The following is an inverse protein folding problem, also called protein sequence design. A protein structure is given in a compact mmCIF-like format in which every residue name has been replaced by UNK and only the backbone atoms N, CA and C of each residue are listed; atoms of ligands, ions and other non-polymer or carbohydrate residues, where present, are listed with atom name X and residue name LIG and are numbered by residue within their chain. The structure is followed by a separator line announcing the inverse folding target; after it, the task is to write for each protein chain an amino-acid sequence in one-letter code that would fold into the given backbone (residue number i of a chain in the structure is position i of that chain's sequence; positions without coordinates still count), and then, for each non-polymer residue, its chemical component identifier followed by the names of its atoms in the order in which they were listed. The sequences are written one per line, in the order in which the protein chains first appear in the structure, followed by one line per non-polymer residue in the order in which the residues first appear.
data_IF_714143915510
#
_entry.id   IF_714143915510
#
_cell.length_a   1.000
_cell.length_b   1.000
_cell.length_c   1.000
_cell.angle_alpha   90.00
_cell.angle_beta   90.00
_cell.angle_gamma   90.00
#
_symmetry.space_group_name_H-M   'P 1'
#
loop_
_entity.id
_entity.type
_entity.pdbx_description
1 polymer ?
#
# COMPACT_ATOMS: atom_id res chain seq x y z
N UNK A 1 11.12 -21.09 37.60
CA UNK A 1 12.24 -20.62 36.60
C UNK A 1 12.13 -20.75 35.37
N UNK A 2 11.22 -20.02 34.32
CA UNK A 2 11.39 -20.36 33.13
C UNK A 2 10.93 -18.90 32.37
N UNK A 3 12.08 -18.08 32.89
CA UNK A 3 11.58 -16.88 32.39
C UNK A 3 13.17 -16.48 31.29
N UNK A 4 14.35 -17.10 31.06
CA UNK A 4 15.35 -16.59 30.28
C UNK A 4 15.86 -17.50 28.80
N UNK A 5 14.56 -17.90 28.57
CA UNK A 5 14.64 -19.01 27.09
C UNK A 5 13.92 -17.68 26.34
N UNK A 6 12.68 -17.70 27.26
CA UNK A 6 11.74 -16.82 25.89
C UNK A 6 11.85 -15.00 26.06
N UNK A 7 12.86 -14.54 26.62
CA UNK A 7 13.54 -13.49 26.66
C UNK A 7 14.72 -13.12 25.64
N UNK A 8 15.22 -14.42 25.40
CA UNK A 8 16.08 -14.27 24.53
C UNK A 8 15.42 -15.00 23.57
N UNK A 9 14.75 -15.38 23.17
CA UNK A 9 14.06 -15.55 22.05
C UNK A 9 13.35 -14.51 21.86
N UNK A 10 12.75 -13.82 22.27
CA UNK A 10 11.80 -12.66 21.72
C UNK A 10 13.03 -11.71 21.15
N UNK A 11 13.71 -11.16 21.78
CA UNK A 11 15.20 -10.23 21.27
C UNK A 11 15.73 -10.64 20.38
N UNK A 12 16.13 -12.19 19.87
CA UNK A 12 16.68 -12.63 19.20
C UNK A 12 15.55 -12.70 17.53
N UNK A 13 13.98 -12.76 17.80
CA UNK A 13 12.96 -12.61 17.04
C UNK A 13 13.00 -10.49 16.43
N UNK A 14 12.99 -9.83 17.18
CA UNK A 14 13.33 -8.66 17.21
C UNK A 14 14.56 -7.96 16.59
N UNK A 15 15.79 -8.72 16.92
CA UNK A 15 16.74 -8.49 16.11
C UNK A 15 16.83 -8.84 14.56
N UNK A 16 16.07 -10.37 14.24
CA UNK A 16 16.19 -10.49 12.97
C UNK A 16 14.80 -9.49 12.54
N UNK A 17 13.79 -9.33 12.89
CA UNK A 17 13.28 -8.17 12.00
C UNK A 17 13.84 -6.85 11.69
N UNK A 18 14.59 -6.04 12.78
CA UNK A 18 15.47 -4.83 12.68
C UNK A 18 16.93 -4.92 11.84
N UNK A 19 17.22 -6.21 11.54
CA UNK A 19 18.54 -6.26 10.29
C UNK A 19 17.55 -6.46 9.23
N UNK A 20 16.55 -7.41 8.86
CA UNK A 20 15.10 -7.80 7.96
C UNK A 20 14.98 -6.10 7.43
N UNK A 21 14.47 -5.23 8.39
CA UNK A 21 14.02 -3.43 7.99
C UNK A 21 15.29 -3.19 7.20
N UNK A 22 16.52 -2.90 7.99
CA UNK A 22 17.53 -2.11 7.96
C UNK A 22 17.68 -2.62 5.87
N UNK A 23 17.91 -4.14 5.77
CA UNK A 23 18.01 -4.48 3.87
C UNK A 23 17.09 -3.89 3.31
N UNK A 24 15.70 -3.79 3.62
CA UNK A 24 14.77 -3.23 2.79
C UNK A 24 14.52 -2.12 2.53
N UNK A 25 14.77 -1.11 3.91
CA UNK A 25 15.21 -0.07 3.34
C UNK A 25 16.53 0.58 2.30
N UNK A 26 17.76 -0.04 2.89
CA UNK A 26 18.99 -0.08 1.82
C UNK A 26 18.65 -0.54 0.53
N UNK A 27 17.03 -1.37 -0.08
CA UNK A 27 16.69 -1.79 -1.34
C UNK A 27 15.92 -0.14 -1.76
N UNK A 28 15.23 0.04 -1.14
CA UNK A 28 14.40 1.42 -0.95
C UNK A 28 15.48 2.39 -1.74
N UNK A 29 16.66 2.32 -0.89
CA UNK A 29 17.29 3.55 -1.74
C UNK A 29 18.19 3.37 -2.54
N UNK A 30 18.64 1.69 -3.02
CA UNK A 30 19.22 0.93 -3.61
C UNK A 30 18.30 1.61 -5.49
N UNK A 31 16.96 0.84 -4.92
CA UNK A 31 15.72 1.15 -5.96
C UNK A 31 15.90 2.53 -6.39
N UNK A 32 15.87 3.59 -5.38
CA UNK A 32 15.70 4.73 -6.08
C UNK A 32 16.91 5.37 -6.97
N UNK A 33 18.20 5.09 -6.63
CA UNK A 33 19.51 5.69 -7.36
C UNK A 33 19.70 5.01 -8.22
N UNK A 34 19.25 3.30 -8.35
CA UNK A 34 19.41 2.81 -9.44
C UNK A 34 18.89 2.15 -10.25
N UNK A 35 17.35 2.37 -10.06
CA UNK A 35 16.28 2.35 -10.91
C UNK A 35 16.10 0.91 -10.60
N UNK A 36 14.78 0.18 -11.19
CA UNK A 36 13.92 -1.12 -11.39
C UNK A 36 14.94 -2.32 -11.17
N UNK A 37 16.20 -1.92 -11.72
CA UNK A 37 17.04 -2.76 -12.14
C UNK A 37 18.10 -2.98 -11.59
N UNK A 38 18.07 -2.28 -9.56
CA UNK A 38 18.69 -2.88 -8.99
C UNK A 38 19.02 -3.98 -8.17
N UNK A 39 20.58 -4.20 -8.11
CA UNK A 39 21.29 -5.24 -7.97
C UNK A 39 21.13 -5.93 -6.51
N UNK A 40 21.39 -6.68 -5.58
CA UNK A 40 22.07 -7.34 -4.73
C UNK A 40 22.62 -6.63 -4.29
N UNK A 41 24.09 -6.35 -4.96
CA UNK A 41 25.35 -5.37 -4.61
C UNK A 41 24.61 -4.10 -3.98
N UNK A 42 23.82 -3.39 -4.90
CA UNK A 42 23.79 -2.33 -4.49
C UNK A 42 22.89 -2.27 -2.82
N UNK A 43 21.81 -3.16 -2.88
CA UNK A 43 21.54 -3.39 -1.77
C UNK A 43 22.47 -3.36 -0.84
N UNK A 44 23.21 -4.35 -0.47
CA UNK A 44 24.66 -4.67 0.59
C UNK A 44 25.42 -3.23 0.41
N UNK A 45 26.05 -2.47 -0.63
CA UNK A 45 26.37 -1.01 -0.61
C UNK A 45 25.87 0.04 0.35
N UNK A 46 24.15 -0.24 0.02
CA UNK A 46 23.71 0.78 0.49
C UNK A 46 23.27 0.69 2.35
N UNK A 47 23.02 -0.80 2.31
CA UNK A 47 22.86 -1.47 3.57
C UNK A 47 24.19 -1.31 4.84
N UNK A 48 25.39 -0.83 4.10
CA UNK A 48 26.85 -0.90 4.71
C UNK A 48 26.91 -2.45 5.25
N UNK A 49 26.93 -3.53 4.51
CA UNK A 49 26.90 -4.92 4.47
C UNK A 49 27.15 -5.67 3.47
N UNK A 50 27.54 -6.99 3.98
CA UNK A 50 27.42 -8.09 2.79
C UNK A 50 26.82 -8.69 2.34
N UNK A 51 27.04 -9.44 1.55
CA UNK A 51 26.21 -10.61 1.17
C UNK A 51 26.04 -11.74 1.54
N UNK A 52 26.83 -12.67 2.24
CA UNK A 52 26.75 -13.60 3.39
C UNK A 52 26.15 -13.39 4.71
N UNK A 53 25.74 -11.99 4.99
CA UNK A 53 25.03 -11.37 6.19
C UNK A 53 23.64 -10.81 5.78
N UNK A 54 23.38 -10.71 4.33
CA UNK A 54 22.08 -10.41 3.63
C UNK A 54 20.97 -11.90 3.53
N UNK A 55 21.98 -13.23 3.06
CA UNK A 55 21.29 -14.21 2.76
C UNK A 55 21.07 -14.97 4.12
N UNK A 56 21.71 -14.61 5.33
CA UNK A 56 20.86 -15.27 6.40
C UNK A 56 19.70 -15.28 6.59
N UNK A 57 19.11 -13.96 6.34
CA UNK A 57 17.79 -13.38 6.00
C UNK A 57 16.78 -13.94 5.16
N UNK A 58 17.38 -14.15 3.75
CA UNK A 58 16.59 -13.84 2.50
C UNK A 58 17.30 -14.95 1.80
N UNK A 59 16.75 -15.87 1.10
CA UNK A 59 16.89 -17.30 0.57
C UNK A 59 17.60 -16.89 -0.34
N UNK A 60 17.05 -16.03 -1.06
CA UNK A 60 17.70 -15.64 -2.80
C UNK A 60 17.23 -14.14 -3.21
N UNK A 61 17.85 -14.06 -4.15
CA UNK A 61 17.54 -12.40 -4.95
C UNK A 61 15.84 -12.40 -4.98
N UNK A 62 15.34 -13.36 -5.41
CA UNK A 62 13.50 -13.67 -5.28
C UNK A 62 13.40 -13.20 -4.25
N UNK A 63 13.26 -13.83 -3.25
CA UNK A 63 13.05 -13.69 -1.74
C UNK A 63 13.26 -12.28 -1.04
N UNK A 64 14.54 -11.67 -1.63
CA UNK A 64 14.71 -10.19 -0.71
C UNK A 64 13.59 -9.17 -1.95
N UNK A 65 13.29 -9.48 -3.00
CA UNK A 65 12.83 -7.86 -3.91
C UNK A 65 11.47 -8.26 -3.24
N UNK A 66 11.29 -9.55 -3.38
CA UNK A 66 9.58 -9.95 -3.39
C UNK A 66 9.34 -9.29 -1.73
N UNK A 67 10.07 -9.69 -0.77
CA UNK A 67 10.24 -8.98 0.58
C UNK A 67 9.91 -7.23 0.91
N UNK A 68 11.16 -6.70 -0.12
CA UNK A 68 10.83 -5.48 -0.18
C UNK A 68 9.95 -5.22 -0.76
N UNK A 69 9.14 -5.52 -2.32
CA UNK A 69 8.00 -4.93 -2.75
C UNK A 69 6.79 -5.24 -1.47
N UNK A 70 6.88 -6.23 -0.79
CA UNK A 70 5.72 -6.27 0.09
C UNK A 70 5.51 -4.96 1.09
N UNK A 71 7.11 -5.05 1.41
CA UNK A 71 6.77 -4.03 2.45
C UNK A 71 6.74 -2.21 1.97
N UNK A 72 7.14 -2.15 0.85
CA UNK A 72 6.85 -1.19 -0.10
C UNK A 72 5.24 -1.24 -0.09
N UNK A 73 4.34 -1.86 -0.11
CA UNK A 73 3.20 -2.38 -0.79
C UNK A 73 2.29 -1.40 1.17
N UNK A 74 2.65 -2.17 2.04
CA UNK A 74 1.93 -2.40 3.20
C UNK A 74 2.46 -0.59 3.63
N UNK A 75 4.16 -0.08 3.02
CA UNK A 75 4.09 1.33 3.88
C UNK A 75 2.91 2.57 2.93
N UNK A 76 3.38 2.22 1.74
CA UNK A 76 2.55 2.77 0.77
C UNK A 76 0.77 2.87 1.58
N UNK A 77 0.48 1.52 1.48
CA UNK A 77 -0.91 1.14 2.27
C UNK A 77 -0.94 1.67 3.53
N UNK A 78 -0.75 1.88 4.49
CA UNK A 78 -0.63 3.01 5.99
C UNK A 78 -0.52 4.14 5.81
N UNK A 79 0.23 5.14 4.77
CA UNK A 79 0.13 6.28 4.46
C UNK A 79 -1.06 6.57 3.68
N UNK A 80 -1.73 6.16 2.77
CA UNK A 80 -3.26 5.96 2.04
C UNK A 80 -4.18 6.27 3.11
N UNK A 81 -3.82 5.13 4.17
CA UNK A 81 -5.47 4.54 5.26
C UNK A 81 -4.81 5.91 6.69
N UNK A 82 -4.00 6.33 6.23
CA UNK A 82 -3.78 7.82 7.59
C UNK A 82 -4.35 8.97 6.74
N UNK A 83 -4.60 9.11 5.30
CA UNK A 83 -4.81 10.20 4.49
C UNK A 83 -6.46 10.33 4.61
N UNK A 84 -6.98 9.14 4.88
CA UNK A 84 -8.39 8.54 4.31
C UNK A 84 -9.19 9.63 6.03
N UNK A 85 -9.83 10.15 5.78
CA UNK A 85 -11.00 11.14 6.93
C UNK A 85 -12.24 10.97 6.35
N UNK A 86 -12.79 10.23 7.25
CA UNK A 86 -14.22 10.12 7.19
C UNK A 86 -15.07 10.96 8.09
N UNK A 87 -14.65 11.80 9.13
CA UNK A 87 -15.60 12.95 9.12
C UNK A 87 -15.47 14.34 8.41
N UNK A 88 -14.78 14.14 7.13
CA UNK A 88 -14.75 15.12 6.05
C UNK A 88 -15.75 14.69 4.84
N UNK A 89 -16.18 15.47 4.03
CA UNK A 89 -17.06 15.36 2.77
C UNK A 89 -16.24 14.26 1.87
N UNK A 90 -16.88 12.76 1.67
CA UNK A 90 -16.05 11.81 0.98
C UNK A 90 -15.68 11.93 -0.26
N UNK A 91 -15.58 13.21 -1.40
CA UNK A 91 -15.11 14.16 -2.41
C UNK A 91 -13.85 14.80 -1.72
N UNK A 92 -13.63 15.36 -0.33
CA UNK A 92 -12.08 16.24 -0.17
C UNK A 92 -11.46 14.84 0.65
N UNK A 93 -12.04 13.98 1.15
CA UNK A 93 -11.20 12.72 1.55
C UNK A 93 -10.74 11.93 0.56
N UNK A 94 -11.41 11.38 -0.75
CA UNK A 94 -11.00 10.98 -1.73
C UNK A 94 -9.35 12.04 -2.17
N UNK A 95 -9.78 13.12 -2.38
CA UNK A 95 -8.82 14.14 -2.98
C UNK A 95 -7.89 14.03 -2.07
N UNK A 96 -7.49 14.29 -0.67
CA UNK A 96 -6.41 14.38 0.39
C UNK A 96 -6.05 13.20 0.10
N UNK A 97 -6.45 11.45 -0.54
CA UNK A 97 -5.65 10.40 -0.57
C UNK A 97 -5.07 10.26 -1.69
N UNK A 98 -5.52 10.56 -2.93
CA UNK A 98 -5.26 10.67 -4.39
C UNK A 98 -3.62 12.10 -4.19
N UNK A 99 -3.97 13.50 -3.35
CA UNK A 99 -2.81 14.02 -3.56
C UNK A 99 -1.65 13.27 -2.54
N UNK A 100 -1.84 12.38 -1.89
CA UNK A 100 -0.10 11.93 -0.67
C UNK A 100 -0.32 10.84 -1.71
N UNK A 101 -0.97 9.93 -2.79
CA UNK A 101 -0.52 9.26 -3.44
C UNK A 101 0.77 9.53 -4.59
N UNK A 102 0.36 10.50 -5.22
CA UNK A 102 0.26 11.53 -6.19
C UNK A 102 1.93 11.64 -5.92
N UNK A 103 2.10 12.87 -4.86
CA UNK A 103 3.02 13.16 -3.73
C UNK A 103 4.35 12.00 -3.73
N UNK A 104 4.00 10.83 -3.17
CA UNK A 104 4.33 9.28 -3.49
C UNK A 104 5.31 9.24 -3.94
N UNK A 105 4.36 9.10 -5.58
CA UNK A 105 4.74 8.85 -7.12
C UNK A 105 5.72 9.72 -7.41
N UNK A 106 5.95 11.09 -6.89
CA UNK A 106 6.87 12.00 -7.39
C UNK A 106 8.19 11.92 -6.47
N UNK A 107 7.70 11.65 -5.25
CA UNK A 107 9.15 11.63 -4.22
C UNK A 107 9.98 10.02 -4.90
N UNK A 108 9.27 9.09 -5.08
CA UNK A 108 9.87 7.88 -5.60
C UNK A 108 9.60 7.26 -6.72
N UNK A 109 10.10 8.06 -7.48
CA UNK A 109 9.59 7.73 -9.40
C UNK A 109 10.17 6.33 -9.89
N UNK A 110 11.36 5.88 -9.09
CA UNK A 110 11.80 4.54 -9.29
C UNK A 110 11.41 3.26 -8.47
N UNK A 111 11.00 3.99 -7.00
CA UNK A 111 10.12 2.74 -6.21
C UNK A 111 9.14 2.41 -6.93
N UNK A 112 8.81 3.19 -7.71
CA UNK A 112 6.95 3.77 -8.19
C UNK A 112 6.83 2.30 -9.75
N UNK A 113 8.25 2.47 -10.66
CA UNK A 113 8.19 1.41 -11.55
C UNK A 113 8.43 0.15 -10.86
N UNK A 114 9.15 -0.06 -9.92
CA UNK A 114 9.65 -1.32 -9.37
C UNK A 114 8.15 -2.03 -9.19
N UNK A 115 7.63 -1.14 -8.08
CA UNK A 115 6.39 -1.57 -7.37
C UNK A 115 5.27 -2.20 -8.57
N UNK A 116 5.50 -1.54 -9.62
CA UNK A 116 4.50 -2.02 -10.69
C UNK A 116 4.93 -3.48 -11.36
N UNK A 117 6.09 -3.35 -11.70
CA UNK A 117 7.00 -4.59 -12.09
C UNK A 117 6.82 -5.44 -11.64
N UNK A 118 6.36 -5.25 -10.01
CA UNK A 118 6.59 -6.82 -9.24
C UNK A 118 5.18 -6.57 -8.23
N UNK A 119 4.29 -5.86 -8.68
CA UNK A 119 2.71 -6.21 -8.12
C UNK A 119 2.19 -6.23 -9.68
N UNK A 120 1.88 -6.05 -10.29
CA UNK A 120 0.87 -5.45 -11.56
C UNK A 120 1.42 -6.28 -12.86
N UNK A 121 2.67 -6.78 -13.03
CA UNK A 121 3.01 -7.44 -14.23
C UNK A 121 3.14 -9.21 -13.79
N UNK A 122 2.76 -10.23 -14.27
CA UNK A 122 2.61 -11.68 -14.36
C UNK A 122 3.65 -12.07 -15.31
N UNK A 123 4.80 -13.03 -14.48
CA UNK A 123 5.91 -13.20 -14.16
C UNK A 123 5.91 -15.00 -14.68
N UNK A 124 6.22 -16.08 -15.92
CA UNK A 124 6.50 -17.24 -16.19
C UNK A 124 5.09 -18.01 -15.99
N UNK A 125 4.00 -17.57 -16.28
CA UNK A 125 3.19 -18.51 -15.71
C UNK A 125 2.21 -18.18 -14.59
N UNK A 126 2.66 -17.25 -13.66
CA UNK A 126 2.54 -16.66 -12.44
C UNK A 126 1.60 -15.56 -12.44
N UNK A 127 0.41 -15.04 -12.33
CA UNK A 127 -0.40 -13.93 -12.05
C UNK A 127 0.39 -13.24 -11.15
N UNK A 128 0.46 -11.98 -11.61
CA UNK A 128 0.87 -10.72 -10.93
C UNK A 128 0.16 -10.92 -9.64
N UNK A 129 1.42 -10.59 -8.18
CA UNK A 129 1.04 -10.46 -7.19
C UNK A 129 -0.24 -9.99 -6.75
N UNK A 130 -0.29 -8.25 -7.19
CA UNK A 130 -1.63 -7.89 -6.69
C UNK A 130 -2.74 -8.42 -7.03
N UNK A 131 -3.19 -9.83 -8.14
CA UNK A 131 -4.33 -10.22 -8.40
C UNK A 131 -4.38 -11.54 -7.70
N UNK A 132 -3.71 -11.95 -7.18
CA UNK A 132 -3.13 -13.22 -5.99
C UNK A 132 -4.68 -13.09 -5.36
N UNK A 133 -5.05 -14.24 -4.46
CA UNK A 133 -6.01 -14.15 -3.22
C UNK A 133 -5.61 -13.28 -2.08
N UNK A 134 -4.38 -13.03 -1.37
CA UNK A 134 -3.55 -12.45 -0.35
C UNK A 134 -2.79 -11.14 -1.34
N UNK A 135 -3.44 -10.98 -2.34
CA UNK A 135 -2.57 -9.71 -3.13
C UNK A 135 -3.52 -8.43 -2.43
N UNK A 136 -3.29 -6.85 -3.16
CA UNK A 136 -3.68 -6.26 -2.71
C UNK A 136 -5.30 -5.99 -3.06
N UNK A 137 -5.60 -6.35 -4.15
CA UNK A 137 -7.09 -6.23 -4.49
C UNK A 137 -7.95 -6.83 -3.89
N UNK A 138 -7.34 -8.46 -3.51
CA UNK A 138 -7.66 -9.03 -2.34
C UNK A 138 -8.62 -8.21 -0.69
N UNK A 139 -7.26 -7.78 -0.61
CA UNK A 139 -6.84 -6.95 0.48
C UNK A 139 -7.99 -5.78 0.71
N UNK A 140 -8.33 -5.35 -0.79
CA UNK A 140 -8.79 -3.98 -0.18
C UNK A 140 -10.29 -4.05 -0.80
N UNK A 141 -10.53 -5.61 -1.42
CA UNK A 141 -12.20 -5.30 -1.75
C UNK A 141 -12.30 -6.57 -0.21
N UNK A 142 -11.42 -7.11 0.52
CA UNK A 142 -11.84 -7.88 1.85
C UNK A 142 -12.10 -6.33 2.45
N UNK A 143 -11.42 -5.40 2.82
CA UNK A 143 -11.57 -4.38 3.80
C UNK A 143 -13.47 -3.74 3.29
N UNK A 144 -13.19 -2.96 2.03
CA UNK A 144 -14.52 -2.63 1.79
C UNK A 144 -16.05 -3.99 1.55
N UNK A 145 -15.25 -4.53 1.67
CA UNK A 145 -16.73 -5.99 2.04
C UNK A 145 -17.39 -6.54 3.31
N UNK A 146 -16.45 -5.82 4.18
CA UNK A 146 -16.61 -6.06 5.43
C UNK A 146 -17.13 -4.36 5.70
N UNK A 147 -16.81 -3.46 5.17
CA UNK A 147 -17.39 -2.22 5.29
C UNK A 147 -18.94 -1.97 4.96
N UNK A 148 -19.20 -2.66 3.81
CA UNK A 148 -20.78 -2.78 3.48
C UNK A 148 -21.56 -3.82 4.19
N UNK A 149 -21.14 -5.12 4.22
CA UNK A 149 -21.35 -5.84 5.56
C UNK A 149 -22.10 -4.99 6.90
N UNK A 150 -21.44 -4.19 7.65
CA UNK A 150 -21.79 -3.74 8.14
C UNK A 150 -23.12 -2.49 8.06
N UNK A 151 -22.64 -2.06 7.11
CA UNK A 151 -24.18 -1.32 6.88
C UNK A 151 -25.28 -2.03 6.02
N UNK A 152 -25.43 -3.38 6.34
CA UNK A 152 -26.19 -4.35 5.75
C UNK A 152 -26.27 -4.17 4.37
N UNK A 153 -25.77 -4.10 3.44
CA UNK A 153 -25.44 -3.69 1.82
C UNK A 153 -24.52 -5.13 1.84
N UNK A 154 -25.06 -5.96 0.54
CA UNK A 154 -24.49 -6.85 -0.22
C UNK A 154 -23.49 -6.66 -0.99
N UNK A 155 -22.31 -7.26 -0.58
CA UNK A 155 -20.86 -6.69 -1.02
C UNK A 155 -20.67 -7.30 -2.80
N UNK A 156 -21.48 -7.83 -3.60
CA UNK A 156 -21.06 -8.26 -4.63
C UNK A 156 -20.52 -7.40 -5.79
N UNK A 157 -19.42 -7.90 -5.72
CA UNK A 157 -18.54 -6.83 -7.24
C UNK A 157 -18.02 -6.21 -6.75
N UNK A 158 -17.46 -5.55 -5.11
CA UNK A 158 -16.61 -4.97 -4.37
C UNK A 158 -15.12 -5.35 -5.36
N UNK A 159 -14.76 -7.31 -5.24
CA UNK A 159 -13.59 -7.55 -5.92
C UNK A 159 -13.50 -6.96 -7.47
N UNK A 160 -14.35 -6.56 -8.32
CA UNK A 160 -14.49 -5.88 -9.43
C UNK A 160 -13.37 -3.92 -9.54
N UNK A 161 -14.48 -3.66 -8.22
CA UNK A 161 -14.27 -2.57 -8.13
C UNK A 161 -13.19 -1.84 -7.28
N UNK A 162 -12.91 -2.88 -6.34
CA UNK A 162 -11.32 -3.06 -5.68
C UNK A 162 -9.68 -3.09 -7.00
N UNK A 163 -10.30 -4.27 -8.20
CA UNK A 163 -9.04 -4.12 -9.21
C UNK A 163 -9.30 -2.75 -9.92
N UNK A 164 -10.38 -2.42 -10.20
CA UNK A 164 -10.42 -0.60 -11.07
C UNK A 164 -9.93 -0.10 -9.89
N UNK A 165 -10.09 0.70 -8.41
CA UNK A 165 -9.62 1.42 -8.30
C UNK A 165 -7.82 1.09 -7.87
N UNK A 166 -7.82 -0.14 -7.64
CA UNK A 166 -5.95 -0.33 -7.76
C UNK A 166 -5.56 -0.30 -8.83
N UNK A 167 -5.89 -0.57 -10.27
CA UNK A 167 -5.59 -0.58 -11.81
C UNK A 167 -5.87 1.23 -12.19
N UNK A 168 -6.65 1.87 -11.99
CA UNK A 168 -6.12 3.74 -12.00
C UNK A 168 -5.50 3.93 -11.23
N UNK A 169 -5.25 3.47 -10.21
CA UNK A 169 -4.43 4.38 -9.32
C UNK A 169 -2.55 3.59 -9.72
N UNK A 170 -2.27 2.66 -9.92
CA UNK A 170 -0.91 1.85 -10.40
C UNK A 170 -0.70 2.56 -12.39
N UNK A 171 -1.94 2.28 -12.86
CA UNK A 171 -1.49 2.54 -14.25
C UNK A 171 -1.38 4.20 -14.55
N UNK A 172 -2.05 5.15 -13.72
CA UNK A 172 -1.75 6.87 -13.54
C UNK A 172 -0.37 6.52 -13.15
N UNK A 173 -0.01 6.42 -11.81
CA UNK A 173 1.30 6.24 -11.12
C UNK A 173 2.63 5.83 -12.29
N UNK A 174 2.46 4.63 -12.86
CA UNK A 174 3.58 4.40 -13.72
C UNK A 174 3.78 5.59 -15.20
N UNK A 175 2.63 5.91 -15.78
CA UNK A 175 2.54 6.77 -16.97
C UNK A 175 3.14 7.93 -16.04
N UNK A 176 2.83 8.60 -15.09
CA UNK A 176 3.18 10.03 -14.32
C UNK A 176 4.83 9.42 -14.14
N UNK A 177 5.28 8.67 -13.63
CA UNK A 177 6.50 8.47 -13.61
C UNK A 177 7.23 8.29 -14.93
N UNK A 178 6.61 7.66 -16.03
CA UNK A 178 7.37 7.78 -17.44
C UNK A 178 7.18 9.49 -17.68
N UNK A 179 6.29 10.18 -18.06
CA UNK A 179 6.85 11.67 -18.00
C UNK A 179 7.64 12.20 -17.80
N UNK A 180 8.51 12.27 -16.37
CA UNK A 180 9.59 12.70 -16.02
C UNK A 180 9.10 14.23 -15.59
N UNK A 181 7.97 15.04 -15.47
CA UNK A 181 7.32 15.94 -15.25
C UNK A 181 6.94 16.24 -14.09
N UNK A 182 6.85 17.53 -13.38
CA UNK A 182 6.47 17.43 -12.06
C UNK A 182 4.91 17.74 -12.25
N UNK A 183 4.10 16.88 -11.92
CA UNK A 183 2.95 16.80 -11.69
C UNK A 183 2.25 18.41 -10.69
N UNK A 184 1.14 18.55 -11.94
CA UNK A 184 0.12 19.71 -11.50
C UNK A 184 -0.47 19.21 -10.47
N UNK A 185 -0.57 20.34 -9.38
CA UNK A 185 -1.94 20.00 -8.45
C UNK A 185 -3.21 19.24 -8.93
N UNK A 186 -3.30 19.42 -10.01
CA UNK A 186 -4.91 19.40 -11.00
C UNK A 186 -4.49 17.22 -11.73
N UNK A 187 -3.36 16.54 -11.02
CA UNK A 187 -3.22 15.10 -11.32
C UNK A 187 -3.89 14.36 -10.42
N UNK A 188 -3.17 15.11 -9.12
CA UNK A 188 -4.13 14.78 -7.64
C UNK A 188 -5.56 14.84 -7.69
N UNK A 189 -6.10 15.60 -8.19
CA UNK A 189 -7.56 16.12 -7.80
C UNK A 189 -8.45 14.99 -9.31
N UNK A 190 -7.74 15.05 -10.48
CA UNK A 190 -8.20 14.06 -11.49
C UNK A 190 -8.54 12.67 -11.42
N UNK A 191 -7.66 12.51 -10.62
CA UNK A 191 -7.32 10.90 -10.29
C UNK A 191 -8.17 10.44 -8.93
N UNK A 192 -8.49 11.61 -8.22
CA UNK A 192 -9.49 11.35 -6.55
C UNK A 192 -11.18 11.81 -7.85
N UNK A 193 -11.39 12.53 -8.48
CA UNK A 193 -12.15 12.64 -9.15
C UNK A 193 -12.90 11.29 -9.95
N UNK A 194 -11.92 11.09 -10.74
CA UNK A 194 -12.23 8.90 -11.00
C UNK A 194 -12.16 8.15 -10.15
N UNK A 195 -11.45 8.41 -9.21
CA UNK A 195 -11.89 7.25 -8.25
C UNK A 195 -12.84 7.47 -7.57
N UNK A 196 -13.51 8.66 -7.27
CA UNK A 196 -14.80 8.47 -6.84
C UNK A 196 -15.78 8.50 -7.17
N UNK A 197 -15.95 8.95 -8.64
CA UNK A 197 -16.96 8.75 -9.75
C UNK A 197 -17.05 6.53 -10.19
N UNK A 198 -15.74 5.83 -9.65
CA UNK A 198 -15.96 4.50 -9.86
C UNK A 198 -16.55 3.83 -8.41
N UNK A 199 -16.22 4.79 -7.42
CA UNK A 199 -17.01 4.72 -5.78
C UNK A 199 -18.53 5.01 -5.74
N UNK A 200 -19.16 5.90 -6.55
CA UNK A 200 -20.11 6.58 -6.26
C UNK A 200 -21.12 5.26 -7.20
N UNK A 201 -20.91 5.60 -8.39
CA UNK A 201 -21.57 4.54 -9.43
C UNK A 201 -21.69 3.12 -8.81
N UNK A 202 -20.95 2.45 -8.05
CA UNK A 202 -20.61 1.35 -7.82
C UNK A 202 -21.76 1.42 -6.13
N UNK A 203 -21.65 2.47 -5.50
CA UNK A 203 -22.71 2.57 -4.23
C UNK A 203 -24.12 2.74 -4.47
N UNK A 204 -24.32 3.88 -6.01
CA UNK A 204 -25.49 3.47 -6.57
C UNK A 204 -26.34 2.76 -7.27
N UNK A 205 -25.44 1.49 -7.62
CA UNK A 205 -25.65 -0.20 -7.84
C UNK A 205 -25.97 -0.14 -6.79
N UNK A 206 -25.84 -0.16 -5.68
CA UNK A 206 -26.95 -1.02 -4.55
C UNK A 206 -27.71 -0.31 -3.76
N UNK A 207 -27.72 0.73 -4.59
CA UNK A 207 -29.24 1.42 -4.12
C UNK A 207 -28.68 2.75 -2.82
N UNK A 208 -27.36 2.93 -2.46
CA UNK A 208 -26.69 4.18 -1.66
C UNK A 208 -26.48 5.08 -2.56
N UNK A 209 -26.90 6.62 -1.99
CA UNK A 209 -26.46 7.89 -2.74
C UNK A 209 -25.87 8.33 -1.43
N UNK A 210 -24.76 8.68 -1.87
CA UNK A 210 -23.74 9.66 -0.74
C UNK A 210 -23.80 10.93 -1.27
N UNK A 211 -24.27 12.03 -0.50
CA UNK A 211 -23.73 13.46 -1.22
C UNK A 211 -22.11 13.38 -0.87
N UNK A 212 -21.21 13.72 -2.00
CA UNK A 212 -19.90 13.92 -2.02
C UNK A 212 -19.88 14.81 -1.32
N UNK A 213 -20.46 16.27 -1.17
CA UNK A 213 -20.01 17.29 -0.34
C UNK A 213 -20.38 17.49 1.08
N UNK A 214 -21.08 16.26 1.45
CA UNK A 214 -22.13 16.14 2.94
C UNK A 214 -20.83 15.47 3.48
N UNK A 215 -20.43 15.78 4.89
CA UNK A 215 -19.87 14.66 5.70
C UNK A 215 -20.41 13.29 5.97
N UNK A 216 -20.08 12.16 5.91
CA UNK A 216 -20.77 11.23 6.77
C UNK A 216 -21.52 11.56 8.00
N UNK A 217 -22.75 10.94 8.37
CA UNK A 217 -23.25 10.78 9.59
C UNK A 217 -22.54 10.15 10.61
N UNK A 218 -22.33 10.66 11.82
CA UNK A 218 -21.16 10.69 12.86
C UNK A 218 -21.52 8.88 13.22
N UNK A 219 -22.64 8.76 13.43
CA UNK A 219 -23.51 7.21 14.04
C UNK A 219 -23.47 6.29 13.00
N UNK A 220 -22.75 6.42 12.05
CA UNK A 220 -22.52 4.98 10.77
C UNK A 220 -21.33 5.16 10.49
N UNK A 221 -20.25 6.61 10.92
CA UNK A 221 -18.64 6.38 11.16
C UNK A 221 -17.73 5.46 11.97
N UNK A 222 -18.35 5.77 12.97
CA UNK A 222 -17.73 4.76 14.17
C UNK A 222 -16.82 3.25 13.72
N UNK A 223 -17.73 2.52 12.83
CA UNK A 223 -17.70 1.61 12.67
C UNK A 223 -16.58 1.46 11.36
N UNK A 224 -16.42 2.33 10.68
CA UNK A 224 -15.81 2.46 9.51
C UNK A 224 -14.13 2.79 10.44
N UNK A 225 -14.40 3.90 11.19
CA UNK A 225 -12.65 4.08 12.00
C UNK A 225 -11.91 3.01 12.58
N UNK A 226 -12.81 2.33 12.88
CA UNK A 226 -12.54 0.65 13.57
C UNK A 226 -11.46 0.12 12.30
N UNK A 227 -12.31 0.05 11.21
CA UNK A 227 -11.23 -1.04 9.83
C UNK A 227 -10.34 -0.24 9.52
N UNK A 228 -10.71 0.82 9.78
CA UNK A 228 -9.08 1.96 9.26
C UNK A 228 -8.06 1.85 9.98
N UNK A 229 -7.99 2.01 11.69
CA UNK A 229 -7.51 1.54 12.47
C UNK A 229 -7.12 0.43 12.68
N UNK A 230 -7.48 -0.76 12.35
CA UNK A 230 -7.21 -2.42 12.00
C UNK A 230 -6.00 -2.26 11.40
N UNK A 231 -6.73 -2.07 9.93
CA UNK A 231 -5.78 -1.62 8.85
C UNK A 231 -4.23 -0.81 8.70
N UNK A 232 -4.31 -0.28 9.75
CA UNK A 232 -3.38 0.83 10.01
C UNK A 232 -1.92 0.10 10.78
N UNK A 233 -2.88 -0.80 11.50
CA UNK A 233 -1.70 -1.87 12.20
C UNK A 233 -1.63 -1.15 13.76
N UNK A 234 -2.24 -0.11 14.06
CA UNK A 234 -2.11 0.22 15.51
C UNK A 234 -2.40 -0.41 16.67
N UNK A 235 -2.02 -1.56 17.04
CA UNK A 235 -1.71 -2.16 17.75
C UNK A 235 0.08 -2.24 18.18
N UNK A 236 0.67 -1.24 18.82
CA UNK A 236 1.57 -0.56 19.17
C UNK A 236 2.87 -0.24 18.03
N UNK A 237 2.69 0.89 17.37
CA UNK A 237 3.49 1.76 17.26
C UNK A 237 5.08 2.23 17.90
N UNK A 238 6.29 2.03 17.80
CA UNK A 238 7.40 2.79 18.45
C UNK A 238 7.45 3.65 16.85
N UNK A 239 7.54 5.51 17.15
CA UNK A 239 7.70 6.22 16.57
C UNK A 239 8.51 6.19 15.62
N UNK A 240 8.09 6.48 14.50
CA UNK A 240 8.64 6.26 12.67
C UNK A 240 8.89 7.43 12.30
N UNK A 241 10.10 8.98 12.87
CA UNK A 241 10.76 9.44 12.31
C UNK A 241 12.22 9.49 12.35
#
# INVERSE_FOLDING_TARGET
MADGGDARRERWAQHKVRVRRKFVSAAVVAIERNGPAATVEDVVRAAHSAKPKLYRHFEDRNDLFDSVAQAMVGAVRRQLISAVDIAIPPRKSAQRVASRFIELVQRYPQSTRFLFEHQMVSVRGKSAPALRQDGAIAELAAAMSSFLQRVNVHPAGVDQLAAALIGTAATTAIWQAAQGVAPDVAVGQRLAETLWASVDVFLRSKGIIVDPDQALDQGRVETAGATLRDLRGEGQSPSFL
#
